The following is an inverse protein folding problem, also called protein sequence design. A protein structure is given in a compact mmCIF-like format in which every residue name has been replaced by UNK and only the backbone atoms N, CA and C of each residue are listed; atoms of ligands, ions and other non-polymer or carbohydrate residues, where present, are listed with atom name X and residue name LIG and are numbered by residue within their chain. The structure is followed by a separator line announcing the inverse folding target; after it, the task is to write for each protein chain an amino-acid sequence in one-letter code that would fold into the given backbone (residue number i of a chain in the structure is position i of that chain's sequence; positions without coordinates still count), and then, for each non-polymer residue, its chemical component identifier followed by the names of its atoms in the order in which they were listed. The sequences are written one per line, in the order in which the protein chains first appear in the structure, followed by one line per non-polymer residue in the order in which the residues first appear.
data_IF_598452539896
#
_entry.id   IF_598452539896
#
_cell.length_a   1.000
_cell.length_b   1.000
_cell.length_c   1.000
_cell.angle_alpha   90.00
_cell.angle_beta   90.00
_cell.angle_gamma   90.00
#
_symmetry.space_group_name_H-M   'P 1'
#
loop_
_entity.id
_entity.type
_entity.pdbx_description
1 polymer ?
#
# COMPACT_ATOMS: atom_id res chain seq x y z
N UNK A 1 44.45 57.53 -41.38
CA UNK A 1 44.68 56.16 -40.82
C UNK A 1 43.45 55.75 -39.99
N UNK A 2 42.14 55.20 -40.75
CA UNK A 2 41.12 55.22 -40.29
C UNK A 2 40.75 53.55 -39.25
N UNK A 3 40.48 53.95 -37.82
CA UNK A 3 40.57 53.00 -36.88
C UNK A 3 39.18 51.98 -37.31
N UNK A 4 39.01 51.06 -36.92
CA UNK A 4 38.01 49.81 -37.35
C UNK A 4 36.48 50.00 -36.55
N UNK A 5 35.68 49.73 -37.19
CA UNK A 5 34.73 50.31 -36.42
C UNK A 5 34.06 48.48 -36.01
N UNK A 6 34.38 47.71 -34.61
CA UNK A 6 33.81 46.76 -34.13
C UNK A 6 32.72 46.16 -34.23
N UNK A 7 32.04 45.21 -34.63
CA UNK A 7 30.44 44.56 -34.69
C UNK A 7 30.14 44.47 -32.84
N UNK A 8 29.04 44.54 -33.05
CA UNK A 8 28.04 44.17 -31.49
C UNK A 8 28.41 42.53 -31.49
N UNK A 9 28.77 41.80 -30.54
CA UNK A 9 28.72 40.50 -30.11
C UNK A 9 27.50 40.39 -29.54
N UNK A 10 27.22 38.71 -30.29
CA UNK A 10 25.31 38.35 -30.16
C UNK A 10 25.33 38.17 -28.59
N UNK A 11 24.35 37.76 -28.10
CA UNK A 11 24.13 37.80 -26.62
C UNK A 11 24.65 36.15 -26.57
N UNK A 12 24.95 35.67 -25.67
CA UNK A 12 25.28 34.10 -25.29
C UNK A 12 24.37 33.44 -24.63
N UNK A 13 24.08 32.06 -24.66
CA UNK A 13 23.08 31.57 -24.17
C UNK A 13 22.64 31.82 -22.68
N UNK A 14 21.42 31.73 -22.53
CA UNK A 14 20.91 31.98 -21.17
C UNK A 14 21.68 30.94 -19.61
N UNK A 15 21.99 31.94 -18.83
CA UNK A 15 22.37 30.76 -17.71
C UNK A 15 21.41 30.25 -17.07
N UNK A 16 20.93 28.58 -17.57
CA UNK A 16 20.10 28.18 -16.54
C UNK A 16 20.84 27.83 -15.31
N UNK A 17 20.07 28.94 -14.61
CA UNK A 17 20.91 29.16 -12.93
C UNK A 17 19.27 28.51 -12.33
N UNK A 18 18.80 27.61 -12.20
CA UNK A 18 17.64 27.51 -11.79
C UNK A 18 17.23 26.02 -11.21
N UNK A 19 18.34 25.53 -11.77
CA UNK A 19 18.68 23.44 -11.39
C UNK A 19 19.37 23.59 -10.22
N UNK A 20 20.16 24.44 -9.72
CA UNK A 20 21.42 24.17 -8.84
C UNK A 20 20.95 24.66 -7.43
N UNK A 21 19.57 24.85 -6.95
CA UNK A 21 18.89 25.72 -6.17
C UNK A 21 18.76 24.66 -5.15
N UNK A 22 18.41 22.98 -5.26
CA UNK A 22 18.27 22.09 -4.32
C UNK A 22 18.93 21.22 -4.39
N UNK A 23 20.53 21.42 -4.87
CA UNK A 23 21.53 20.21 -5.15
C UNK A 23 22.53 20.67 -4.28
N UNK A 24 22.71 21.58 -2.85
CA UNK A 24 23.41 22.39 -2.10
C UNK A 24 23.75 21.12 -1.20
N UNK A 25 22.88 20.33 -0.33
CA UNK A 25 22.92 19.82 0.81
C UNK A 25 22.82 18.13 0.35
N UNK A 26 23.59 17.98 -0.31
CA UNK A 26 23.72 16.04 -0.96
C UNK A 26 25.56 16.09 -0.65
N UNK A 27 25.91 15.61 -0.02
CA UNK A 27 27.43 15.41 0.17
C UNK A 27 27.31 14.32 -0.70
N UNK A 28 28.49 14.99 -1.87
CA UNK A 28 28.83 13.94 -3.19
C UNK A 28 29.54 12.66 -2.41
N UNK A 29 28.96 11.72 -1.19
CA UNK A 29 28.84 10.50 -0.94
C UNK A 29 28.40 9.82 -2.00
N UNK A 30 29.06 8.85 -2.53
CA UNK A 30 28.45 8.00 -3.66
C UNK A 30 27.06 7.04 -2.84
N UNK A 31 27.10 6.29 -1.27
CA UNK A 31 26.21 6.18 -0.94
C UNK A 31 24.72 6.82 -0.99
N UNK A 32 24.99 8.58 -0.21
CA UNK A 32 23.81 9.21 -0.45
C UNK A 32 23.26 9.23 -1.71
N UNK A 33 23.90 9.65 -2.83
CA UNK A 33 23.65 9.15 -4.20
C UNK A 33 22.91 8.29 -4.33
N UNK A 34 23.80 6.58 -4.22
CA UNK A 34 22.37 5.71 -4.27
C UNK A 34 21.78 5.51 -3.48
N UNK A 35 21.61 5.87 -2.60
CA UNK A 35 20.31 6.05 -1.90
C UNK A 35 19.35 7.36 -2.44
N UNK A 36 19.76 7.88 -3.11
CA UNK A 36 18.57 9.17 -3.88
C UNK A 36 18.18 8.09 -4.62
N UNK A 37 18.72 7.07 -5.47
CA UNK A 37 18.11 6.07 -7.14
C UNK A 37 16.87 4.98 -6.54
N UNK A 38 16.30 5.49 -6.74
CA UNK A 38 15.02 4.12 -7.22
C UNK A 38 15.49 2.78 -7.12
N UNK A 39 15.10 2.12 -6.08
CA UNK A 39 15.76 0.91 -6.52
C UNK A 39 15.07 0.06 -8.16
N UNK A 40 15.60 -0.79 -8.01
CA UNK A 40 15.29 -1.69 -9.74
C UNK A 40 13.77 -2.45 -9.44
N UNK A 41 13.49 -2.96 -8.60
CA UNK A 41 12.70 -3.84 -8.07
C UNK A 41 11.18 -2.57 -7.96
N UNK A 42 11.17 -1.56 -7.51
CA UNK A 42 10.09 -0.43 -7.20
C UNK A 42 9.16 -0.92 -7.89
N UNK A 43 8.01 -1.14 -7.34
CA UNK A 43 6.57 -1.92 -7.64
C UNK A 43 6.25 -3.07 -8.33
N UNK A 44 7.48 -3.68 -8.77
CA UNK A 44 7.08 -5.14 -9.22
C UNK A 44 6.47 -5.92 -8.51
N UNK A 45 6.93 -6.21 -7.41
CA UNK A 45 5.98 -7.04 -6.02
C UNK A 45 4.60 -6.65 -6.73
N UNK A 46 4.06 -5.54 -5.89
CA UNK A 46 2.70 -5.50 -6.82
C UNK A 46 1.65 -5.39 -8.06
N UNK A 47 2.91 -5.37 -8.83
CA UNK A 47 2.86 -5.45 -10.59
C UNK A 47 2.36 -6.95 -10.68
N UNK A 48 3.61 -8.29 -10.09
CA UNK A 48 3.45 -9.58 -10.11
C UNK A 48 1.75 -9.52 -9.02
N UNK A 49 1.91 -9.35 -8.18
CA UNK A 49 0.72 -9.64 -7.26
C UNK A 49 -0.92 -9.40 -8.05
N UNK A 50 -1.03 -8.22 -8.88
CA UNK A 50 -2.04 -7.71 -9.04
C UNK A 50 -2.87 -9.09 -9.99
N UNK A 51 -2.18 -9.99 -11.20
CA UNK A 51 -2.95 -10.93 -11.95
C UNK A 51 -2.87 -12.42 -11.12
N UNK A 52 -2.58 -12.00 -9.68
CA UNK A 52 -2.72 -13.55 -8.91
C UNK A 52 -3.73 -12.88 -8.18
N UNK A 53 -4.31 -11.91 -7.94
CA UNK A 53 -5.66 -11.31 -6.98
C UNK A 53 -6.35 -11.36 -7.88
N UNK A 54 -6.53 -11.26 -9.16
CA UNK A 54 -7.73 -11.05 -10.06
C UNK A 54 -8.16 -12.38 -10.18
N UNK A 55 -7.58 -13.47 -10.36
CA UNK A 55 -7.50 -14.84 -10.85
C UNK A 55 -7.78 -15.72 -9.49
N UNK A 56 -7.63 -15.16 -7.89
CA UNK A 56 -7.25 -16.12 -6.99
C UNK A 56 -8.89 -15.32 -6.22
N UNK A 57 -9.08 -13.90 -6.28
CA UNK A 57 -10.28 -13.17 -6.38
C UNK A 57 -11.71 -13.97 -7.11
N UNK A 58 -11.49 -14.01 -8.26
CA UNK A 58 -12.11 -14.41 -9.16
C UNK A 58 -12.86 -16.47 -8.57
N UNK A 59 -12.06 -16.86 -8.44
CA UNK A 59 -12.24 -18.25 -7.30
C UNK A 59 -12.84 -18.12 -6.40
N UNK A 60 -12.69 -17.05 -5.66
CA UNK A 60 -13.00 -16.56 -4.37
C UNK A 60 -14.48 -16.37 -4.40
N UNK A 61 -14.94 -15.57 -5.14
CA UNK A 61 -16.62 -14.94 -5.77
C UNK A 61 -17.29 -15.98 -5.91
N UNK A 62 -16.27 -16.50 -7.10
CA UNK A 62 -17.42 -17.77 -7.78
C UNK A 62 -17.63 -18.92 -6.68
N UNK A 63 -17.38 -19.39 -5.96
CA UNK A 63 -17.00 -20.76 -4.74
C UNK A 63 -17.38 -20.01 -3.94
N UNK A 64 -18.21 -18.69 -3.68
CA UNK A 64 -18.55 -18.22 -2.25
C UNK A 64 -20.10 -19.30 -2.19
N UNK A 65 -20.14 -19.41 -1.57
CA UNK A 65 -21.76 -20.26 -1.18
C UNK A 65 -22.79 -19.85 -0.99
N UNK A 66 -23.01 -18.51 -0.39
CA UNK A 66 -23.85 -17.79 -0.25
C UNK A 66 -23.64 -16.52 -1.18
N UNK A 67 -25.02 -15.51 -1.06
CA UNK A 67 -25.16 -14.14 -1.35
C UNK A 67 -24.14 -13.21 -0.94
N UNK A 68 -24.29 -13.67 0.23
CA UNK A 68 -23.51 -12.50 1.25
C UNK A 68 -22.36 -12.50 1.64
N UNK A 69 -21.81 -13.82 1.47
CA UNK A 69 -19.80 -13.86 1.25
C UNK A 69 -19.88 -13.81 0.11
N UNK A 70 -20.30 -13.93 -0.71
CA UNK A 70 -20.12 -13.67 -2.41
C UNK A 70 -19.44 -12.24 -2.14
N UNK A 71 -20.81 -11.09 -1.89
CA UNK A 71 -20.40 -9.83 -2.05
C UNK A 71 -19.51 -9.25 -0.73
N UNK A 72 -19.41 -9.84 -0.13
CA UNK A 72 -18.44 -9.87 0.85
C UNK A 72 -16.68 -10.06 -0.10
N UNK A 73 -16.93 -11.30 -0.41
CA UNK A 73 -15.64 -11.66 -1.04
C UNK A 73 -15.44 -10.62 -2.15
N UNK A 74 -16.51 -10.30 -2.86
CA UNK A 74 -16.37 -9.10 -3.82
C UNK A 74 -15.46 -7.85 -3.32
N UNK A 75 -16.07 -7.23 -2.34
CA UNK A 75 -15.58 -6.07 -1.32
C UNK A 75 -13.87 -6.43 -0.95
N UNK A 76 -13.48 -7.88 -0.74
CA UNK A 76 -12.07 -7.76 -0.80
C UNK A 76 -11.40 -7.97 -1.82
N UNK A 77 -11.71 -8.15 -2.77
CA UNK A 77 -11.14 -8.60 -4.17
C UNK A 77 -10.79 -7.25 -4.77
N UNK A 78 -11.53 -6.26 -4.94
CA UNK A 78 -12.22 -4.88 -5.76
C UNK A 78 -11.12 -4.31 -4.74
N UNK A 79 -10.95 -3.78 -3.26
CA UNK A 79 -10.16 -3.50 -2.20
C UNK A 79 -8.85 -3.87 -3.14
N UNK A 80 -8.49 -5.11 -2.83
CA UNK A 80 -7.35 -5.59 -3.06
C UNK A 80 -6.64 -5.29 -4.88
N UNK A 81 -7.39 -5.33 -5.85
CA UNK A 81 -7.68 -5.30 -7.21
C UNK A 81 -6.95 -4.03 -7.01
N UNK A 82 -7.85 -2.45 -6.28
CA UNK A 82 -7.12 -1.16 -6.01
C UNK A 82 -5.94 -1.05 -5.66
N UNK A 83 -5.40 -1.46 -4.54
CA UNK A 83 -4.19 -1.53 -3.91
C UNK A 83 -3.28 -1.85 -4.59
N UNK A 84 -2.97 -3.13 -5.48
CA UNK A 84 -1.98 -3.46 -5.86
C UNK A 84 -1.88 -3.21 -7.32
N UNK A 85 -2.92 -3.09 -8.19
CA UNK A 85 -2.97 -2.24 -9.47
C UNK A 85 -2.70 -0.93 -9.30
N UNK A 86 -3.28 0.33 -8.76
CA UNK A 86 -3.10 1.62 -7.95
C UNK A 86 -1.22 1.37 -7.82
N UNK A 87 -1.08 0.66 -6.96
CA UNK A 87 0.73 0.78 -5.98
C UNK A 87 1.61 0.27 -7.80
N UNK A 88 1.25 -0.98 -8.21
CA UNK A 88 2.36 -1.00 -9.56
C UNK A 88 2.01 0.30 -10.49
N UNK A 89 1.02 0.40 -11.19
CA UNK A 89 0.96 1.91 -11.79
C UNK A 89 1.70 3.19 -11.47
N UNK A 90 1.44 3.66 -10.42
CA UNK A 90 2.25 4.48 -9.31
C UNK A 90 3.34 4.16 -9.52
N UNK A 91 4.25 3.20 -9.41
CA UNK A 91 5.55 2.91 -9.12
C UNK A 91 6.34 2.27 -10.06
N UNK A 92 5.55 1.94 -11.24
CA UNK A 92 6.17 1.79 -12.48
C UNK A 92 5.36 2.70 -13.75
N UNK A 93 4.78 3.37 -14.14
CA UNK A 93 4.93 4.67 -14.66
C UNK A 93 6.01 5.77 -14.74
N UNK A 94 6.06 6.72 -15.57
CA UNK A 94 6.60 7.91 -15.84
C UNK A 94 5.86 8.94 -15.73
N UNK A 95 5.62 9.63 -14.79
CA UNK A 95 4.51 10.28 -14.66
C UNK A 95 4.48 12.26 -14.18
N UNK A 96 3.83 12.48 -14.89
CA UNK A 96 4.30 14.35 -14.62
C UNK A 96 3.90 14.46 -13.13
N UNK A 97 4.38 15.37 -12.70
CA UNK A 97 4.28 15.78 -10.95
C UNK A 97 2.76 16.06 -10.48
N UNK A 98 1.99 16.16 -11.75
CA UNK A 98 0.39 16.36 -11.03
C UNK A 98 -0.32 15.11 -10.95
N UNK A 99 0.23 14.16 -11.72
CA UNK A 99 -0.01 12.67 -12.29
C UNK A 99 0.21 11.62 -10.82
N UNK A 100 1.73 11.71 -10.61
CA UNK A 100 2.58 11.72 -9.55
C UNK A 100 1.73 11.93 -8.40
N UNK A 101 1.46 12.72 -8.17
CA UNK A 101 0.64 13.51 -6.48
C UNK A 101 -0.65 12.96 -7.10
N UNK A 102 -1.56 12.48 -7.82
CA UNK A 102 -2.67 12.16 -7.68
C UNK A 102 -2.33 10.31 -7.42
N UNK A 103 -1.70 9.50 -8.19
CA UNK A 103 -1.49 8.39 -7.81
C UNK A 103 -0.66 8.22 -6.43
N UNK A 104 -0.09 8.93 -5.87
CA UNK A 104 0.07 8.78 -4.45
C UNK A 104 -0.79 8.72 -3.68
N UNK A 105 -1.65 9.95 -3.80
CA UNK A 105 -2.90 9.75 -3.32
C UNK A 105 -3.77 8.76 -3.03
N UNK A 106 -4.16 8.08 -4.22
CA UNK A 106 -5.02 7.40 -4.37
C UNK A 106 -4.12 5.52 -3.51
N UNK A 107 -2.47 5.53 -3.88
CA UNK A 107 -1.86 4.08 -3.58
C UNK A 107 -1.99 4.23 -1.99
N UNK A 108 -1.95 5.39 -1.32
CA UNK A 108 -1.79 5.79 0.46
C UNK A 108 -3.35 5.35 0.87
N UNK A 109 -4.21 5.90 0.06
CA UNK A 109 -5.75 5.65 0.17
C UNK A 109 -6.04 4.47 0.75
N UNK A 110 -5.90 3.89 -0.81
CA UNK A 110 -6.18 2.06 -0.66
C UNK A 110 -5.59 1.51 0.22
N UNK A 111 -4.64 2.03 1.41
CA UNK A 111 -4.43 0.91 2.20
C UNK A 111 -5.17 1.24 3.04
N UNK A 112 -6.02 1.98 3.64
CA UNK A 112 -7.58 2.07 4.35
C UNK A 112 -8.22 1.24 3.38
N UNK A 113 -8.59 1.14 2.19
CA UNK A 113 -9.57 0.14 1.26
C UNK A 113 -9.51 -1.37 1.84
N UNK A 114 -8.58 -1.41 1.43
CA UNK A 114 -8.05 -2.81 1.91
C UNK A 114 -7.72 -3.55 3.30
N UNK A 115 -7.54 -2.45 4.19
CA UNK A 115 -8.01 -2.98 5.57
C UNK A 115 -9.33 -2.93 5.96
N UNK A 116 -10.17 -2.49 5.66
CA UNK A 116 -11.50 -2.57 5.76
C UNK A 116 -12.22 -3.70 4.80
N UNK A 117 -11.71 -3.75 3.59
CA UNK A 117 -11.95 -4.87 2.83
C UNK A 117 -11.62 -6.03 2.99
N UNK A 118 -10.95 -6.25 4.12
CA UNK A 118 -10.07 -8.03 4.09
C UNK A 118 -10.85 -8.20 5.41
N UNK A 119 -11.40 -6.98 6.65
CA UNK A 119 -12.20 -7.27 7.34
C UNK A 119 -14.05 -8.05 6.87
N UNK A 120 -13.99 -7.59 5.72
CA UNK A 120 -15.63 -7.81 5.36
C UNK A 120 -15.80 -9.17 5.08
N UNK A 121 -14.73 -10.14 4.22
CA UNK A 121 -15.28 -11.03 4.23
C UNK A 121 -15.38 -11.93 5.76
N UNK A 122 -14.53 -11.76 6.47
CA UNK A 122 -14.15 -12.39 7.83
C UNK A 122 -15.46 -12.32 8.82
N UNK A 123 -15.83 -10.90 8.65
CA UNK A 123 -17.12 -10.47 9.52
C UNK A 123 -18.06 -11.40 9.12
N UNK A 124 -18.70 -10.77 7.78
CA UNK A 124 -19.58 -12.25 7.10
C UNK A 124 -19.60 -13.26 7.08
N UNK A 125 -18.07 -14.10 7.27
CA UNK A 125 -18.57 -15.36 7.17
C UNK A 125 -17.88 -16.13 8.75
N UNK A 126 -17.74 -15.30 9.37
CA UNK A 126 -16.85 -16.07 10.97
C UNK A 126 -17.86 -15.21 11.96
N UNK A 127 -18.76 -14.14 12.13
CA UNK A 127 -19.28 -13.65 13.51
C UNK A 127 -20.79 -13.67 13.26
N UNK A 128 -21.23 -13.77 14.25
CA UNK A 128 -22.82 -13.57 14.72
C UNK A 128 -22.91 -12.17 13.97
N UNK A 129 -24.38 -11.70 13.40
CA UNK A 129 -24.65 -10.19 12.85
C UNK A 129 -24.59 -9.06 13.65
N UNK A 130 -24.51 -8.85 14.68
CA UNK A 130 -24.55 -7.92 15.79
C UNK A 130 -22.52 -7.57 15.90
N UNK A 131 -22.35 -8.50 16.19
CA UNK A 131 -20.39 -8.65 16.06
C UNK A 131 -20.04 -7.63 14.46
N UNK A 132 -20.44 -8.36 13.52
CA UNK A 132 -20.33 -8.49 11.99
C UNK A 132 -20.30 -7.18 11.92
N UNK A 133 -22.01 -6.31 12.44
CA UNK A 133 -22.24 -4.89 11.86
C UNK A 133 -21.32 -3.82 12.89
N UNK A 134 -21.32 -4.23 13.80
CA UNK A 134 -20.22 -3.71 14.84
C UNK A 134 -19.00 -3.23 14.41
N UNK A 135 -17.80 -4.32 14.13
CA UNK A 135 -17.03 -4.30 13.60
C UNK A 135 -16.81 -4.03 12.25
N UNK A 136 -17.78 -3.86 11.31
CA UNK A 136 -17.58 -3.36 9.99
C UNK A 136 -17.58 -1.84 9.59
N UNK A 137 -18.54 -1.36 10.96
CA UNK A 137 -19.55 0.40 11.41
C UNK A 137 -17.63 0.50 11.63
N UNK A 138 -17.24 -0.13 12.76
CA UNK A 138 -16.22 0.69 12.93
C UNK A 138 -14.58 1.22 11.81
N UNK A 139 -14.31 -0.02 11.07
CA UNK A 139 -13.63 -0.11 10.29
C UNK A 139 -13.79 0.80 8.86
N UNK A 140 -15.13 0.40 8.07
CA UNK A 140 -15.14 1.16 7.64
C UNK A 140 -15.42 2.83 7.48
N UNK A 141 -15.76 3.11 8.90
CA UNK A 141 -15.58 4.65 9.20
C UNK A 141 -14.14 5.17 9.22
N UNK A 142 -13.02 4.11 10.30
CA UNK A 142 -12.21 4.31 10.12
C UNK A 142 -11.27 4.66 8.59
N UNK A 143 -11.86 4.00 8.14
CA UNK A 143 -11.04 3.58 6.36
C UNK A 143 -11.69 4.78 5.71
N UNK A 144 -13.01 5.55 5.79
CA UNK A 144 -13.36 6.53 5.09
C UNK A 144 -12.77 7.97 5.32
N UNK A 145 -12.17 7.68 7.16
CA UNK A 145 -11.49 9.09 7.89
C UNK A 145 -10.23 9.17 7.15
N UNK A 146 -9.92 8.01 7.18
CA UNK A 146 -7.85 7.86 7.24
C UNK A 146 -7.83 8.35 5.00
N UNK A 147 -9.36 7.58 4.33
CA UNK A 147 -9.32 8.23 2.56
C UNK A 147 -9.44 9.66 2.90
N UNK A 148 -10.68 10.22 3.25
CA UNK A 148 -10.59 11.68 3.45
C UNK A 148 -9.20 12.74 3.84
N UNK A 149 -8.63 12.13 5.06
CA UNK A 149 -7.16 12.62 5.46
C UNK A 149 -6.34 12.53 4.77
N UNK A 150 -6.08 11.58 3.82
CA UNK A 150 -5.23 11.60 3.05
C UNK A 150 -5.44 12.16 1.52
N UNK A 151 -7.01 12.33 1.37
CA UNK A 151 -7.38 13.10 0.15
C UNK A 151 -6.74 14.57 -0.02
N UNK A 152 -7.23 15.15 1.64
CA UNK A 152 -7.07 16.80 1.69
C UNK A 152 -5.53 16.81 2.53
N UNK A 153 -4.54 16.17 3.14
CA UNK A 153 -3.39 16.08 3.54
C UNK A 153 -2.46 15.61 2.92
N UNK A 154 -1.91 15.77 1.50
CA UNK A 154 -0.73 15.12 0.70
C UNK A 154 0.69 14.91 1.33
N UNK A 155 0.81 16.37 2.22
CA UNK A 155 2.11 16.38 2.39
C UNK A 155 2.13 16.14 4.36
N UNK A 156 0.86 15.07 4.60
CA UNK A 156 0.88 14.51 5.97
C UNK A 156 2.30 13.98 5.84
N UNK A 157 3.08 13.88 7.16
CA UNK A 157 4.12 12.63 7.72
C UNK A 157 4.19 11.48 7.62
N UNK A 158 4.71 10.73 7.23
CA UNK A 158 4.81 9.12 7.18
C UNK A 158 4.78 8.74 9.15
N UNK A 159 5.61 9.51 9.80
CA UNK A 159 4.91 8.44 11.19
C UNK A 159 3.51 9.05 11.56
N UNK A 160 2.86 10.31 11.45
CA UNK A 160 1.30 9.89 11.61
C UNK A 160 0.36 9.22 11.16
N UNK A 161 0.47 9.08 9.43
CA UNK A 161 0.04 8.28 8.99
C UNK A 161 -0.14 6.78 8.96
N UNK A 162 1.17 6.05 8.85
CA UNK A 162 1.35 4.70 9.17
C UNK A 162 0.79 4.13 10.75
N UNK A 163 1.05 4.88 12.01
CA UNK A 163 0.14 4.30 13.04
C UNK A 163 -1.37 4.50 13.08
N UNK A 164 -2.08 4.83 12.40
CA UNK A 164 -3.08 4.87 11.84
C UNK A 164 -3.39 3.47 10.75
N UNK A 165 -2.78 3.30 10.12
CA UNK A 165 -3.18 2.16 9.39
C UNK A 165 -3.07 1.06 10.32
N UNK A 166 -1.94 0.97 11.03
CA UNK A 166 -1.93 -0.41 12.00
C UNK A 166 -2.92 -0.19 13.08
N UNK A 167 -3.24 1.33 13.67
CA UNK A 167 -4.60 0.78 14.58
C UNK A 167 -5.48 -0.04 14.12
N UNK A 168 -6.11 0.97 12.86
CA UNK A 168 -7.27 0.19 12.05
C UNK A 168 -7.01 -1.30 11.94
N UNK A 169 -5.45 -1.48 11.28
CA UNK A 169 -5.70 -2.82 11.15
C UNK A 169 -5.72 -4.00 12.60
N UNK A 170 -5.14 -3.52 14.03
CA UNK A 170 -5.36 -3.85 14.80
C UNK A 170 -6.62 -4.53 15.90
N UNK A 171 -7.84 -3.44 15.10
CA UNK A 171 -9.00 -3.45 15.49
C UNK A 171 -9.44 -5.15 15.33
N UNK A 172 -8.78 -6.34 14.53
CA UNK A 172 -8.82 -7.47 14.59
C UNK A 172 -8.20 -8.06 15.87
N UNK A 173 -7.64 -7.82 16.94
CA UNK A 173 -6.82 -8.44 17.81
C UNK A 173 -8.53 -8.45 18.90
N UNK A 174 -8.84 -7.39 18.61
CA UNK A 174 -10.18 -7.50 19.65
C UNK A 174 -11.29 -9.19 19.38
N UNK A 175 -11.32 -9.17 18.41
CA UNK A 175 -12.14 -10.01 17.34
C UNK A 175 -11.26 -11.54 17.39
N UNK A 176 -10.43 -11.75 17.67
CA UNK A 176 -9.36 -12.89 17.34
C UNK A 176 -10.11 -14.46 17.63
N UNK A 177 -10.50 -14.26 18.94
CA UNK A 177 -11.17 -15.70 19.74
C UNK A 177 -12.49 -15.54 18.71
N UNK A 178 -13.27 -14.69 18.48
CA UNK A 178 -14.46 -14.81 17.59
C UNK A 178 -14.33 -15.16 16.41
N UNK A 179 -13.37 -14.81 15.54
CA UNK A 179 -12.76 -15.68 14.16
C UNK A 179 -12.27 -17.11 14.54
N UNK A 180 -12.07 -17.22 15.52
CA UNK A 180 -11.70 -18.92 15.69
C UNK A 180 -13.22 -19.31 16.12
N UNK A 181 -13.62 -18.93 17.20
CA UNK A 181 -15.32 -19.85 17.01
C UNK A 181 -15.98 -19.89 15.92
N UNK A 182 -15.90 -18.96 15.07
CA UNK A 182 -16.97 -19.08 13.99
C UNK A 182 -16.15 -19.89 12.59
N UNK A 183 -14.83 -19.65 12.43
CA UNK A 183 -13.99 -19.84 11.08
C UNK A 183 -12.81 -20.94 11.27
N UNK A 184 -12.85 -21.37 12.84
CA UNK A 184 -11.39 -22.00 13.24
C UNK A 184 -10.66 -21.36 13.85
N UNK A 185 -9.45 -22.36 14.14
CA UNK A 185 -8.20 -21.50 14.83
C UNK A 185 -7.10 -21.47 13.90
N UNK A 186 -7.38 -22.08 12.37
CA UNK A 186 -6.34 -21.76 11.50
C UNK A 186 -6.82 -20.66 11.13
N UNK A 187 -8.02 -20.22 11.07
CA UNK A 187 -8.50 -18.59 10.59
C UNK A 187 -7.73 -17.48 11.60
N UNK A 188 -8.03 -17.60 12.86
CA UNK A 188 -7.52 -16.87 13.53
C UNK A 188 -6.10 -16.59 13.65
N UNK A 189 -5.14 -17.74 13.67
CA UNK A 189 -3.66 -17.65 13.45
C UNK A 189 -3.30 -17.44 12.06
N UNK A 190 -3.46 -17.28 10.88
CA UNK A 190 -3.73 -16.84 9.39
C UNK A 190 -3.91 -15.11 9.69
N UNK A 191 -5.09 -14.91 10.60
CA UNK A 191 -5.54 -13.43 10.83
C UNK A 191 -3.95 -12.75 11.66
N UNK A 192 -3.74 -13.31 12.63
CA UNK A 192 -2.40 -12.70 13.58
C UNK A 192 -1.31 -12.61 13.00
N UNK A 193 -1.12 -14.06 12.22
CA UNK A 193 0.62 -13.86 11.35
C UNK A 193 0.60 -12.64 10.49
N UNK A 194 -0.68 -12.74 9.92
CA UNK A 194 -0.78 -11.73 8.65
C UNK A 194 -0.62 -10.17 9.01
N UNK A 195 -1.26 -9.98 10.04
CA UNK A 195 -1.37 -8.52 11.22
C UNK A 195 0.02 -8.70 12.04
N UNK A 196 1.13 -9.50 12.39
CA UNK A 196 2.13 -9.06 12.57
C UNK A 196 3.41 -8.51 11.08
N UNK A 197 2.98 -9.45 9.98
CA UNK A 197 3.83 -9.65 9.18
C UNK A 197 3.55 -7.82 8.62
N UNK A 198 2.36 -7.11 8.74
CA UNK A 198 2.20 -6.25 8.11
C UNK A 198 2.89 -4.77 8.91
N UNK A 199 2.71 -5.35 10.62
CA UNK A 199 3.13 -4.58 11.53
C UNK A 199 4.81 -4.26 11.12
N UNK A 200 5.36 -5.38 10.66
CA UNK A 200 6.82 -5.53 10.45
C UNK A 200 6.51 -4.71 9.15
N UNK A 201 6.42 -4.62 8.10
CA UNK A 201 6.51 -3.73 6.94
C UNK A 201 6.21 -2.63 7.13
N UNK A 202 5.09 -2.09 8.23
CA UNK A 202 4.89 -0.99 8.87
C UNK A 202 6.08 0.02 9.41
N UNK A 203 6.55 -0.91 10.14
CA UNK A 203 8.26 -0.51 10.88
C UNK A 203 9.31 -0.45 9.68
N UNK A 204 9.31 -1.21 8.84
CA UNK A 204 10.08 -1.32 7.99
C UNK A 204 9.90 0.13 7.13
N UNK A 205 8.78 0.50 6.56
CA UNK A 205 8.58 1.99 5.90
C UNK A 205 8.95 3.19 6.86
N UNK A 206 8.49 3.09 7.82
CA UNK A 206 8.62 4.28 8.95
C UNK A 206 10.20 4.87 9.16
N UNK A 207 11.31 3.44 9.59
CA UNK A 207 12.23 3.99 10.06
C UNK A 207 13.62 3.71 8.68
N UNK A 208 12.87 3.38 7.44
CA UNK A 208 13.28 3.61 6.33
C UNK A 208 14.45 2.00 6.34
N UNK A 209 14.26 1.18 7.27
CA UNK A 209 15.22 0.01 7.54
C UNK A 209 14.64 -1.05 7.28
N UNK A 210 15.00 -2.59 7.00
CA UNK A 210 16.84 -2.46 6.17
C UNK A 210 16.81 -2.22 4.95
N UNK A 211 18.12 -1.78 4.30
CA UNK A 211 17.90 -1.67 2.65
C UNK A 211 19.04 -2.80 2.42
N UNK A 212 18.46 -3.95 2.28
CA UNK A 212 19.18 -5.55 2.20
C UNK A 212 20.00 -4.83 0.65
N UNK A 213 19.55 -4.19 -0.61
CA UNK A 213 20.33 -4.16 -1.43
C UNK A 213 19.60 -2.62 -1.88
N UNK A 214 21.03 -1.77 -1.92
CA UNK A 214 20.31 0.11 -1.99
C UNK A 214 19.62 0.31 -3.35
N UNK A 215 20.31 -0.89 -4.78
CA UNK A 215 19.83 -0.39 -6.13
C UNK A 215 18.87 -2.01 -6.39
N UNK A 216 19.07 -2.90 -5.77
CA UNK A 216 17.54 -3.69 -6.11
C UNK A 216 16.68 -3.28 -5.17
N UNK A 217 16.70 -3.78 -3.77
CA UNK A 217 15.64 -4.30 -2.93
C UNK A 217 16.12 -3.37 -1.41
N UNK A 218 15.38 -2.11 -1.57
CA UNK A 218 15.20 -1.19 -0.02
C UNK A 218 14.32 -1.34 0.49
N UNK A 219 13.99 -0.36 1.88
CA UNK A 219 13.35 -0.26 2.71
C UNK A 219 11.61 -0.74 2.10
N UNK A 220 11.47 0.16 1.39
CA UNK A 220 10.53 -0.17 0.49
C UNK A 220 9.67 -0.84 -0.01
N UNK A 221 11.14 -2.17 -0.62
CA UNK A 221 10.61 -3.65 -1.40
C UNK A 221 10.44 -4.48 -0.09
N UNK A 222 11.08 -4.40 0.86
CA UNK A 222 10.47 -4.97 2.51
C UNK A 222 9.35 -4.43 2.41
N UNK A 223 8.66 -3.11 2.70
CA UNK A 223 7.30 -3.08 3.30
C UNK A 223 6.71 -3.60 2.06
N UNK A 224 6.83 -3.85 0.48
CA UNK A 224 6.09 -4.65 -0.48
C UNK A 224 6.09 -5.65 -0.24
N UNK A 225 7.19 -6.54 0.69
CA UNK A 225 7.06 -7.92 0.38
C UNK A 225 6.13 -8.43 1.87
N UNK A 226 6.54 -7.60 2.82
CA UNK A 226 5.71 -7.92 3.74
C UNK A 226 4.25 -7.24 3.73
N UNK A 227 3.57 -6.56 2.53
CA UNK A 227 2.34 -6.62 2.34
C UNK A 227 1.45 -7.58 1.65
N UNK A 228 2.55 -7.98 0.61
CA UNK A 228 1.98 -9.10 0.08
C UNK A 228 1.91 -10.58 0.70
N UNK A 229 3.50 -10.85 1.59
CA UNK A 229 2.84 -11.84 2.52
C UNK A 229 1.66 -11.76 3.69
N UNK A 230 1.59 -11.12 4.18
CA UNK A 230 0.63 -10.35 5.08
C UNK A 230 -0.95 -10.46 3.86
N UNK A 231 -0.61 -10.24 3.58
CA UNK A 231 -1.98 -10.14 2.17
C UNK A 231 -2.64 -11.88 1.89
N UNK A 232 -1.33 -12.69 1.53
CA UNK A 232 -1.38 -14.02 1.42
C UNK A 232 -1.84 -14.70 2.58
N UNK A 233 -1.82 -14.64 3.76
CA UNK A 233 -2.06 -15.34 4.96
C UNK A 233 -3.47 -14.46 5.26
N UNK A 234 -3.76 -13.61 4.84
CA UNK A 234 -5.33 -12.70 5.23
C UNK A 234 -5.94 -13.53 3.92
N UNK A 235 -6.24 -13.64 2.86
CA UNK A 235 -6.28 -14.20 1.58
C UNK A 235 -6.55 -15.55 1.95
N UNK A 236 -5.87 -16.52 2.32
CA UNK A 236 -6.03 -17.47 2.71
C UNK A 236 -7.28 -17.71 4.03
N UNK A 237 -6.69 -16.78 5.23
CA UNK A 237 -7.67 -17.17 6.40
C UNK A 237 -8.67 -16.88 5.61
N UNK A 238 -9.20 -15.84 4.70
CA UNK A 238 -10.53 -15.34 3.77
C UNK A 238 -11.18 -16.83 3.41
N UNK A 239 -10.22 -17.17 2.64
CA UNK A 239 -10.64 -18.75 1.51
C UNK A 239 -11.20 -19.81 2.64
N UNK A 240 -10.31 -20.15 3.58
CA UNK A 240 -11.12 -21.28 4.35
C UNK A 240 -12.11 -20.76 5.73
N UNK A 241 -12.33 -19.47 5.57
CA UNK A 241 -14.14 -19.22 6.13
C UNK A 241 -14.70 -18.83 5.37
N UNK A 242 -14.97 -18.78 4.25
CA UNK A 242 -15.91 -18.44 3.21
C UNK A 242 -16.42 -20.11 2.47
N UNK A 243 -15.25 -20.65 2.42
CA UNK A 243 -15.76 -22.17 2.07
C UNK A 243 -16.19 -23.04 2.81
N UNK A 244 -16.21 -22.90 3.98
CA UNK A 244 -15.82 -23.70 5.11
C UNK A 244 -15.25 -24.74 5.45
N UNK A 245 -13.75 -24.36 4.96
CA UNK A 245 -12.77 -25.71 4.89
C UNK A 245 -12.71 -26.14 6.79
N UNK A 246 -13.02 -25.71 7.27
CA UNK A 246 -12.97 -26.10 9.10
C UNK A 246 -14.41 -25.98 9.72
#
# INVERSE_FOLDING_TARGET
MPGAGGAPRAPGPPRRSGYRAGMADVTDDPADLLAAVKPRLRGWLHAGTFPVVLAAGAVLVALAPTTGSRLAALVFVVTAALLFGTSAVYHRGTWSPRWAGVLRRADHSNIFLIIAGTYTPLAVTTLPPDDARSLLTLVWAGAAAGVVFRLFWIGAPRWLYTPVYVALGWVAVGYLGRFADGGGTAVAVLVAVGGAVYSLGAVAYATKRPNPSPRWFGFHEVFHACTVLGFAAHSTAIALATYRLV
#
